data_IF_539344321370
#
_entry.id   IF_539344321370
#
_cell.length_a   1.000
_cell.length_b   1.000
_cell.length_c   1.000
_cell.angle_alpha   90.00
_cell.angle_beta   90.00
_cell.angle_gamma   90.00
#
_symmetry.space_group_name_H-M   'P 1'
#
loop_
_entity.id
_entity.type
_entity.pdbx_description
1 polymer ?
#
# COMPACT_ATOMS: atom_id res chain seq x y z
N UNK A 1 19.86 5.29 22.15
CA UNK A 1 21.04 5.77 21.71
C UNK A 1 21.18 7.24 21.30
N UNK A 2 22.10 7.90 21.47
CA UNK A 2 22.38 9.68 21.35
C UNK A 2 22.78 9.80 19.56
N UNK A 3 22.32 10.32 19.08
CA UNK A 3 23.59 10.81 17.58
C UNK A 3 24.30 11.70 18.17
N UNK A 4 25.47 11.66 16.85
CA UNK A 4 26.68 12.56 17.45
C UNK A 4 26.17 14.01 17.49
N UNK A 5 26.63 15.09 17.82
CA UNK A 5 26.33 16.74 17.80
C UNK A 5 27.70 17.53 16.83
N UNK A 6 26.55 17.11 15.58
CA UNK A 6 27.55 17.09 13.61
C UNK A 6 26.57 17.75 13.35
N UNK A 7 26.52 18.75 12.36
CA UNK A 7 25.60 19.78 11.66
C UNK A 7 25.12 18.63 10.79
N UNK A 8 25.64 18.14 9.87
CA UNK A 8 25.26 17.00 9.05
C UNK A 8 25.02 15.69 9.62
N UNK A 9 25.49 15.39 10.51
CA UNK A 9 25.29 14.45 11.39
C UNK A 9 24.66 13.19 11.36
N UNK A 10 25.33 11.52 11.32
CA UNK A 10 24.15 10.61 11.19
C UNK A 10 24.74 9.46 12.63
N UNK A 11 23.85 8.38 13.35
CA UNK A 11 24.34 7.45 13.76
C UNK A 11 24.93 6.72 13.28
N UNK A 12 25.91 6.36 13.99
CA UNK A 12 26.07 5.08 13.18
C UNK A 12 24.80 3.80 12.44
N UNK A 13 25.48 2.59 11.52
CA UNK A 13 24.42 2.23 11.95
C UNK A 13 23.37 0.92 13.23
N UNK A 14 22.23 1.54 13.21
CA UNK A 14 21.41 0.59 14.08
C UNK A 14 21.00 -0.82 13.39
N UNK A 15 21.71 -1.84 13.97
CA UNK A 15 20.99 -3.11 13.62
C UNK A 15 19.85 -2.83 14.40
N UNK A 16 18.21 -3.26 13.93
CA UNK A 16 16.82 -3.49 14.21
C UNK A 16 17.24 -4.90 14.40
N UNK A 17 16.43 -5.20 15.64
CA UNK A 17 16.20 -6.75 16.64
C UNK A 17 15.78 -7.59 15.64
N UNK A 18 14.35 -6.70 14.50
CA UNK A 18 13.85 -7.58 14.15
C UNK A 18 13.59 -6.81 12.48
N UNK A 19 13.65 -7.69 11.46
CA UNK A 19 14.07 -6.78 9.97
C UNK A 19 12.26 -5.65 9.99
N UNK A 20 12.17 -5.08 9.39
CA UNK A 20 11.62 -4.16 9.13
C UNK A 20 11.30 -3.89 7.61
N UNK A 21 9.97 -4.05 7.09
CA UNK A 21 9.48 -4.30 5.68
C UNK A 21 9.34 -2.68 4.98
N UNK A 22 9.76 -2.54 4.38
CA UNK A 22 9.64 -1.22 3.27
C UNK A 22 9.10 -1.08 2.00
N UNK A 23 7.89 -1.38 1.35
CA UNK A 23 7.62 -1.83 0.14
C UNK A 23 8.17 -2.94 -0.26
N UNK A 24 8.19 -3.90 0.16
CA UNK A 24 8.59 -5.00 -0.50
C UNK A 24 10.20 -5.72 -0.17
N UNK A 25 11.06 -4.08 -0.09
CA UNK A 25 12.40 -4.41 0.74
C UNK A 25 12.39 -4.80 2.11
N UNK A 26 13.51 -5.41 2.57
CA UNK A 26 13.96 -5.94 3.68
C UNK A 26 14.79 -5.42 4.32
N UNK A 27 14.60 -4.54 5.24
CA UNK A 27 15.87 -3.83 6.29
C UNK A 27 16.06 -4.46 7.81
N UNK A 28 17.27 -4.51 7.49
CA UNK A 28 18.26 -5.36 9.36
C UNK A 28 18.39 -4.15 9.98
N UNK A 29 18.46 -2.85 9.53
CA UNK A 29 19.30 -1.99 9.86
C UNK A 29 18.54 -0.91 9.44
N UNK A 30 19.08 0.64 9.89
CA UNK A 30 18.41 2.18 10.01
C UNK A 30 19.78 3.14 10.46
N UNK A 31 19.68 4.18 10.09
CA UNK A 31 20.31 5.36 9.91
C UNK A 31 19.49 7.08 10.73
N UNK A 32 20.30 7.19 11.94
CA UNK A 32 18.95 8.25 12.61
C UNK A 32 19.98 9.61 11.80
N UNK A 33 19.38 10.42 10.92
CA UNK A 33 20.44 11.42 10.84
C UNK A 33 19.60 12.81 11.49
N UNK A 34 20.53 13.76 11.71
CA UNK A 34 20.18 15.04 12.31
C UNK A 34 19.25 16.03 11.84
N UNK A 35 19.32 15.94 10.44
CA UNK A 35 18.27 16.34 9.59
C UNK A 35 16.79 16.18 9.63
N UNK A 36 16.97 14.90 10.07
CA UNK A 36 15.18 14.69 10.76
C UNK A 36 14.72 13.60 9.29
N UNK A 37 15.77 12.81 9.38
CA UNK A 37 15.19 11.78 8.22
C UNK A 37 15.69 10.30 8.94
N UNK A 38 15.28 9.23 8.79
CA UNK A 38 16.07 7.55 8.35
C UNK A 38 16.46 7.21 6.81
N UNK A 39 17.45 6.59 6.71
CA UNK A 39 18.07 5.83 5.67
C UNK A 39 18.44 4.90 6.79
N UNK A 40 17.76 3.24 5.42
CA UNK A 40 18.20 2.10 5.33
C UNK A 40 19.72 1.33 4.99
N UNK A 41 20.22 1.87 3.85
CA UNK A 41 21.40 1.28 3.67
C UNK A 41 23.06 2.41 3.88
N UNK A 42 22.77 3.40 4.26
CA UNK A 42 24.02 3.78 4.59
C UNK A 42 23.83 5.80 4.82
N UNK A 43 24.25 6.63 5.66
CA UNK A 43 24.16 7.72 6.60
C UNK A 43 24.27 8.46 5.19
N UNK A 44 23.46 9.55 5.16
CA UNK A 44 23.23 10.49 4.15
C UNK A 44 23.74 12.31 4.79
N UNK A 45 25.09 12.56 4.44
CA UNK A 45 25.10 13.45 4.76
C UNK A 45 24.86 14.96 3.83
N UNK A 46 23.83 14.93 3.59
CA UNK A 46 23.08 16.35 2.77
C UNK A 46 22.10 16.81 3.20
N UNK A 47 22.10 17.88 2.93
CA UNK A 47 21.54 18.90 3.82
C UNK A 47 19.86 19.64 3.20
N UNK A 48 20.15 19.39 1.74
CA UNK A 48 18.93 19.64 0.49
C UNK A 48 18.10 18.39 0.58
N UNK A 49 16.95 19.00 0.75
CA UNK A 49 16.14 17.93 1.60
C UNK A 49 15.31 17.70 -0.16
N UNK A 50 15.62 16.19 -0.68
CA UNK A 50 15.45 15.55 -1.24
C UNK A 50 14.84 14.24 -1.21
N UNK A 51 13.52 13.85 -1.16
CA UNK A 51 12.93 12.63 -0.92
C UNK A 51 13.41 11.55 -2.32
N UNK A 52 13.06 12.10 -3.29
CA UNK A 52 13.44 11.19 -4.43
C UNK A 52 15.18 10.89 -5.14
N UNK A 53 15.62 10.85 -3.53
CA UNK A 53 17.15 10.85 -3.93
C UNK A 53 18.01 9.40 -4.44
N UNK A 54 17.12 8.56 -4.61
CA UNK A 54 17.11 7.53 -5.22
C UNK A 54 18.11 6.17 -4.19
N UNK A 55 16.97 6.42 -2.93
CA UNK A 55 17.30 5.94 -1.44
C UNK A 55 15.99 5.60 -1.05
N UNK A 56 16.06 4.10 -0.40
CA UNK A 56 15.00 4.41 1.13
C UNK A 56 15.16 5.34 2.16
N UNK A 57 14.09 6.10 2.17
CA UNK A 57 14.37 7.36 2.86
C UNK A 57 12.73 7.41 3.80
N UNK A 58 12.88 7.91 4.95
CA UNK A 58 11.62 8.31 5.88
C UNK A 58 11.90 9.65 6.70
N UNK A 59 11.24 10.88 6.07
CA UNK A 59 11.44 11.91 6.26
C UNK A 59 10.35 12.60 7.28
N UNK A 60 10.49 12.71 8.71
CA UNK A 60 9.29 13.48 8.98
C UNK A 60 9.57 15.22 8.96
N UNK A 61 10.33 15.38 8.38
CA UNK A 61 10.84 16.58 8.64
C UNK A 61 12.20 16.96 7.95
N UNK A 62 12.61 16.37 7.19
CA UNK A 62 13.70 16.99 6.80
C UNK A 62 13.70 18.43 6.29
N UNK A 63 15.14 19.12 6.96
CA UNK A 63 15.94 20.46 6.40
C UNK A 63 17.05 20.71 7.52
N UNK A 64 17.36 21.43 7.04
CA UNK A 64 19.13 22.07 8.21
C UNK A 64 18.73 21.89 9.42
N UNK A 65 19.00 21.16 10.07
CA UNK A 65 18.38 21.01 11.73
C UNK A 65 19.89 21.32 12.53
N UNK A 66 19.67 21.81 13.59
CA UNK A 66 21.76 21.91 14.27
C UNK A 66 21.21 21.37 15.95
N UNK A 67 21.31 20.15 16.24
CA UNK A 67 21.51 19.64 17.44
C UNK A 67 22.95 20.16 18.29
N UNK A 68 23.69 21.02 17.67
CA UNK A 68 24.97 21.42 18.21
C UNK A 68 24.63 22.58 19.36
N UNK A 69 23.21 23.45 18.70
CA UNK A 69 22.72 24.56 19.58
C UNK A 69 21.68 24.80 20.57
N UNK A 70 21.36 23.29 20.25
CA UNK A 70 19.88 22.53 21.26
C UNK A 70 19.47 21.11 20.59
N UNK A 71 18.52 21.20 22.02
CA UNK A 71 17.50 19.99 21.53
C UNK A 71 18.39 18.43 21.95
N UNK A 72 17.90 17.21 21.78
CA UNK A 72 18.70 16.11 21.57
C UNK A 72 17.34 15.16 20.13
N UNK A 73 18.76 14.39 19.88
CA UNK A 73 18.17 13.55 19.23
C UNK A 73 18.10 11.85 19.43
N UNK A 74 17.32 11.13 19.90
CA UNK A 74 17.34 9.86 20.48
C UNK A 74 16.58 9.54 19.54
N UNK A 75 17.12 7.67 19.94
CA UNK A 75 16.42 6.31 19.20
C UNK A 75 16.75 5.55 19.97
N UNK A 76 15.44 4.44 19.95
CA UNK A 76 15.42 3.31 20.90
C UNK A 76 14.45 2.30 20.15
N UNK A 77 15.02 1.17 19.77
CA UNK A 77 14.09 0.30 19.87
C UNK A 77 13.20 -0.88 20.71
N UNK A 78 12.30 -0.71 20.96
CA UNK A 78 10.86 -0.92 22.02
C UNK A 78 10.43 -2.16 22.24
N UNK A 79 10.47 -2.97 22.89
CA UNK A 79 9.53 -4.31 22.84
C UNK A 79 8.81 -4.84 24.47
N UNK A 80 8.70 -3.80 25.17
CA UNK A 80 7.51 -3.31 26.33
C UNK A 80 6.76 -3.90 25.78
N UNK A 81 5.70 -4.67 26.82
CA UNK A 81 4.09 -4.96 26.17
C UNK A 81 3.51 -3.94 26.42
N UNK A 82 3.87 -3.10 27.41
CA UNK A 82 3.15 -1.70 27.14
C UNK A 82 3.35 -0.82 26.18
N UNK A 83 4.66 -0.34 25.54
CA UNK A 83 4.71 0.51 24.29
C UNK A 83 3.96 -0.80 23.09
N UNK A 84 3.94 -1.82 22.63
CA UNK A 84 3.83 -3.35 21.94
C UNK A 84 1.99 -2.82 21.82
N UNK A 85 1.74 -2.90 22.80
CA UNK A 85 0.04 -2.39 23.44
C UNK A 85 -0.51 -1.14 22.80
N UNK A 86 -0.03 -0.31 23.20
CA UNK A 86 -0.19 0.89 22.41
C UNK A 86 -0.03 1.61 20.95
N UNK A 87 1.13 0.89 20.23
CA UNK A 87 1.27 0.80 19.27
C UNK A 87 0.28 -0.23 18.20
N UNK A 88 -0.34 -1.08 18.79
CA UNK A 88 -0.89 -2.00 18.14
C UNK A 88 -2.29 -1.44 18.01
N UNK A 89 -2.73 -1.02 19.38
CA UNK A 89 -4.13 -0.26 19.46
C UNK A 89 -4.07 0.81 18.41
N UNK A 90 -3.03 1.81 18.42
CA UNK A 90 -2.93 2.51 17.08
C UNK A 90 -3.67 2.23 15.94
N UNK A 91 -3.00 1.37 15.65
CA UNK A 91 -2.79 0.87 14.00
C UNK A 91 -3.86 -0.17 13.85
N UNK A 92 -4.67 -0.53 15.18
CA UNK A 92 -5.98 -1.25 14.60
C UNK A 92 -7.19 0.11 14.65
N UNK A 93 -6.96 1.20 15.13
CA UNK A 93 -7.98 2.05 15.26
C UNK A 93 -7.55 2.54 13.21
N UNK A 94 -6.59 3.09 13.26
CA UNK A 94 -6.44 3.63 11.99
C UNK A 94 -6.44 2.56 10.59
N UNK A 95 -6.28 1.70 11.01
CA UNK A 95 -6.35 0.33 9.41
C UNK A 95 -6.85 -0.73 10.16
N UNK A 96 -8.67 -0.34 10.39
CA UNK A 96 -9.18 -1.43 11.01
C UNK A 96 -9.29 -3.03 10.67
N UNK A 97 -8.97 -2.99 9.03
CA UNK A 97 -9.35 -4.19 8.13
C UNK A 97 -7.87 -4.91 8.04
N UNK A 98 -6.58 -4.91 8.63
CA UNK A 98 -5.42 -5.30 8.89
C UNK A 98 -5.10 -5.77 10.33
N UNK A 99 -5.57 -7.08 10.40
CA UNK A 99 -5.15 -7.73 11.29
C UNK A 99 -3.76 -7.58 11.75
N UNK A 100 -3.30 -7.28 12.98
CA UNK A 100 -1.99 -6.63 13.25
C UNK A 100 -2.01 -6.78 14.59
N UNK A 101 -0.38 -7.58 15.19
CA UNK A 101 -0.40 -7.14 16.68
C UNK A 101 1.26 -6.56 16.03
N UNK A 102 1.57 -6.30 17.09
CA UNK A 102 3.26 -5.30 17.23
C UNK A 102 4.17 -6.49 17.78
N UNK A 103 5.14 -6.61 17.58
CA UNK A 103 6.25 -7.43 18.09
C UNK A 103 7.63 -6.36 18.20
N UNK A 104 7.92 -5.68 17.54
CA UNK A 104 9.15 -4.51 17.85
C UNK A 104 8.29 -3.08 17.28
N UNK A 105 9.08 -1.79 17.99
CA UNK A 105 8.52 -0.60 17.89
C UNK A 105 10.38 -0.23 17.63
N UNK A 106 10.46 0.55 16.20
CA UNK A 106 11.74 1.62 16.65
C UNK A 106 11.33 2.92 16.78
N UNK A 107 12.14 3.45 17.62
CA UNK A 107 11.22 5.18 17.60
C UNK A 107 12.50 5.91 17.20
N UNK A 108 12.70 6.42 16.81
CA UNK A 108 13.11 7.96 16.59
C UNK A 108 13.00 9.50 16.40
N UNK A 109 13.37 10.28 17.82
CA UNK A 109 12.69 11.83 18.74
C UNK A 109 13.28 12.71 18.21
N UNK A 110 13.28 13.55 17.35
CA UNK A 110 13.71 15.09 18.17
C UNK A 110 13.07 15.85 18.43
N UNK A 111 13.65 16.19 19.66
CA UNK A 111 13.04 17.01 20.97
C UNK A 111 13.80 17.90 20.78
N UNK A 112 12.93 19.04 20.83
CA UNK A 112 13.27 20.44 20.33
C UNK A 112 14.81 21.10 20.04
N UNK A 113 15.14 20.28 18.51
CA UNK A 113 16.26 20.58 18.28
C UNK A 113 15.55 21.95 17.11
N UNK A 114 16.72 22.83 17.03
CA UNK A 114 16.76 23.77 16.69
C UNK A 114 17.07 23.73 14.96
N UNK A 115 16.30 24.68 13.83
CA UNK A 115 17.05 25.08 12.66
C UNK A 115 18.58 25.26 12.79
N UNK A 116 18.73 25.28 11.80
CA UNK A 116 20.49 26.23 11.72
C UNK A 116 19.90 27.83 11.99
N UNK A 117 18.99 28.25 11.66
CA UNK A 117 18.62 29.57 11.69
C UNK A 117 17.62 30.22 12.61
N UNK A 118 16.92 29.55 13.01
CA UNK A 118 15.28 29.29 13.72
C UNK A 118 15.13 28.37 15.17
N UNK A 119 13.93 28.39 15.78
CA UNK A 119 13.57 28.21 16.41
C UNK A 119 13.63 25.98 16.58
N UNK A 120 13.35 26.05 17.55
CA UNK A 120 13.44 24.18 17.98
C UNK A 120 11.86 23.87 17.39
N UNK A 121 12.39 22.37 17.07
CA UNK A 121 11.06 21.65 16.44
C UNK A 121 11.38 20.43 17.13
N UNK A 122 10.26 19.81 17.65
CA UNK A 122 10.34 18.68 18.05
C UNK A 122 9.08 17.57 17.23
N UNK A 123 9.44 16.32 16.80
CA UNK A 123 8.81 15.26 16.12
C UNK A 123 9.21 13.72 16.39
N UNK A 124 8.51 13.07 15.86
CA UNK A 124 9.04 11.47 16.22
C UNK A 124 8.77 10.75 14.99
N UNK A 125 9.38 9.91 14.63
CA UNK A 125 9.10 8.76 14.00
C UNK A 125 8.82 7.10 14.67
N UNK A 126 7.98 6.43 14.72
CA UNK A 126 7.91 5.19 14.96
C UNK A 126 7.65 4.31 13.80
N UNK A 127 8.69 3.26 13.39
CA UNK A 127 8.78 1.59 12.58
C UNK A 127 8.26 1.03 13.45
N UNK A 128 6.76 0.62 12.84
CA UNK A 128 5.91 -0.93 13.79
C UNK A 128 6.29 -1.46 13.00
N UNK A 129 6.62 -2.98 13.51
CA UNK A 129 6.61 -4.12 12.45
C UNK A 129 6.44 -5.69 13.99
N UNK A 130 5.40 -6.59 12.65
CA UNK A 130 5.52 -7.97 13.30
C UNK A 130 6.27 -8.76 12.37
N UNK A 131 7.03 -8.56 11.72
CA UNK A 131 8.14 -9.24 10.13
C UNK A 131 7.31 -9.13 9.44
N UNK A 132 5.75 -9.27 9.40
CA UNK A 132 5.38 -9.39 8.37
C UNK A 132 4.87 -8.28 7.28
N UNK A 133 3.96 -7.24 8.61
CA UNK A 133 3.47 -6.05 8.29
C UNK A 133 3.94 -5.34 8.75
N UNK A 134 4.28 -3.83 8.24
CA UNK A 134 5.15 -3.08 8.79
C UNK A 134 4.39 -1.22 8.57
N UNK A 135 4.35 -0.54 9.49
CA UNK A 135 3.87 0.58 9.84
C UNK A 135 4.93 1.78 10.08
N UNK A 136 4.48 2.68 9.47
CA UNK A 136 5.13 4.31 10.05
C UNK A 136 4.42 4.80 11.05
N UNK A 137 4.12 5.41 11.74
CA UNK A 137 3.52 6.48 12.66
C UNK A 137 4.63 7.58 12.77
N UNK A 138 4.64 8.49 12.58
CA UNK A 138 4.77 10.42 12.40
C UNK A 138 4.12 10.53 13.92
N UNK A 139 5.18 11.85 14.92
CA UNK A 139 3.70 12.45 15.42
C UNK A 139 4.91 14.09 15.33
N UNK A 140 4.29 15.00 15.58
CA UNK A 140 4.81 16.10 15.17
C UNK A 140 4.23 17.15 16.51
N UNK A 141 5.43 17.43 17.49
CA UNK A 141 4.84 18.21 18.18
C UNK A 141 4.85 19.44 17.75
N UNK A 142 5.65 20.73 18.28
CA UNK A 142 5.91 21.90 18.00
C UNK A 142 6.80 22.26 17.17
N UNK A 143 6.06 22.65 15.60
CA UNK A 143 7.04 22.87 14.53
C UNK A 143 6.90 24.03 14.53
N UNK A 144 7.97 25.16 14.62
CA UNK A 144 7.84 25.92 14.56
C UNK A 144 7.91 26.79 12.79
N UNK A 145 8.19 28.11 12.42
CA UNK A 145 7.73 28.21 11.22
C UNK A 145 9.27 28.48 10.74
N UNK A 146 9.83 28.46 9.28
CA UNK A 146 10.73 28.44 8.92
C UNK A 146 11.16 28.77 7.01
N UNK A 147 11.78 29.75 6.97
CA UNK A 147 12.56 29.99 5.54
C UNK A 147 13.45 28.78 5.27
N UNK A 148 13.70 27.86 5.49
CA UNK A 148 14.71 27.03 4.94
C UNK A 148 14.23 26.24 3.89
N UNK A 149 14.65 25.86 2.97
CA UNK A 149 13.81 23.67 2.53
C UNK A 149 13.58 23.11 3.35
N UNK A 150 12.36 22.25 3.11
CA UNK A 150 12.16 21.57 4.02
C UNK A 150 10.99 20.46 3.06
N UNK A 151 11.37 18.71 3.12
CA UNK A 151 10.37 18.12 3.12
C UNK A 151 10.07 17.76 3.71
N UNK A 152 8.58 16.50 4.01
CA UNK A 152 8.78 15.66 4.68
C UNK A 152 7.32 14.79 4.41
N UNK A 153 7.98 13.39 4.43
CA UNK A 153 7.27 12.22 3.53
C UNK A 153 8.25 11.03 3.50
N UNK A 154 8.30 9.75 2.72
CA UNK A 154 9.28 9.01 2.26
C UNK A 154 9.07 9.03 0.73
N UNK A 155 10.40 8.03 0.24
CA UNK A 155 10.52 7.83 -0.76
C UNK A 155 11.11 6.22 -0.69
N UNK A 156 10.95 5.85 -1.85
CA UNK A 156 11.72 4.10 -2.36
C UNK A 156 13.09 4.27 -2.92
N UNK A 157 13.79 3.63 -3.21
CA UNK A 157 15.30 3.37 -4.04
C UNK A 157 15.12 3.75 -5.40
N UNK A 158 13.60 2.78 -6.19
CA UNK A 158 13.00 3.48 -7.59
C UNK A 158 12.30 4.10 -7.65
N UNK A 159 12.09 5.10 -6.53
CA UNK A 159 10.83 6.34 -6.27
C UNK A 159 9.36 5.97 -7.20
N UNK A 160 9.08 4.15 -7.01
CA UNK A 160 7.69 4.19 -7.41
C UNK A 160 7.22 4.32 -6.24
N UNK A 161 7.41 3.74 -4.66
CA UNK A 161 6.49 4.23 -3.42
C UNK A 161 7.10 5.64 -2.80
N UNK A 162 6.85 6.47 -3.40
CA UNK A 162 6.99 8.14 -2.66
C UNK A 162 5.45 8.50 -2.23
N UNK A 163 5.86 9.17 -1.06
CA UNK A 163 4.49 10.25 -0.65
C UNK A 163 5.40 11.06 -0.24
N UNK A 164 4.47 12.85 -0.57
CA UNK A 164 5.24 14.06 0.15
C UNK A 164 3.87 14.78 0.59
N UNK A 165 4.11 15.10 1.76
CA UNK A 165 3.45 15.13 2.46
C UNK A 165 2.53 17.00 1.99
N UNK A 166 1.12 17.09 1.85
CA UNK A 166 0.83 17.99 0.93
C UNK A 166 0.08 19.12 1.91
N UNK A 167 1.55 19.90 2.71
CA UNK A 167 1.33 20.88 3.24
C UNK A 167 1.63 21.84 3.17
N UNK A 168 1.61 23.79 2.89
CA UNK A 168 2.61 24.53 2.47
C UNK A 168 3.15 25.46 3.64
N UNK A 169 3.24 25.24 4.91
CA UNK A 169 3.90 25.17 5.83
C UNK A 169 4.41 24.45 6.83
N UNK A 170 5.98 24.70 7.55
CA UNK A 170 5.95 23.41 8.06
C UNK A 170 5.40 23.36 9.33
N UNK A 171 4.93 24.44 10.13
CA UNK A 171 3.70 24.25 11.30
C UNK A 171 2.48 23.55 10.90
N UNK A 172 2.51 23.39 9.82
CA UNK A 172 0.73 22.82 8.75
C UNK A 172 1.25 21.13 9.81
N UNK A 173 2.38 20.81 9.38
CA UNK A 173 2.69 19.17 9.82
C UNK A 173 1.98 18.98 11.55
N UNK A 174 2.23 19.76 11.86
CA UNK A 174 1.49 19.71 13.66
C UNK A 174 -0.13 19.80 13.25
N UNK A 175 -0.73 20.52 12.42
CA UNK A 175 -1.94 20.94 12.61
C UNK A 175 -3.12 19.68 11.16
N UNK A 176 -2.30 19.19 10.58
CA UNK A 176 -2.81 18.13 9.54
C UNK A 176 -2.38 16.79 9.87
N UNK A 177 -3.03 16.18 9.16
CA UNK A 177 -3.08 14.34 9.77
C UNK A 177 -3.70 13.58 8.19
N UNK A 178 -3.66 12.27 8.14
CA UNK A 178 -3.85 11.36 7.37
C UNK A 178 -5.08 10.30 7.63
N UNK A 179 -5.33 10.43 9.32
CA UNK A 179 -5.86 9.51 9.92
C UNK A 179 -6.74 10.62 10.57
N UNK A 180 -7.09 11.16 10.72
CA UNK A 180 -7.87 12.38 11.93
C UNK A 180 -7.75 12.74 12.84
N UNK A 181 -6.46 12.80 12.84
CA UNK A 181 -5.63 13.09 14.88
C UNK A 181 -4.32 14.11 14.28
N UNK A 182 -5.01 15.76 15.15
CA UNK A 182 -3.89 16.33 14.65
C UNK A 182 -2.19 16.16 14.94
N UNK A 183 -1.45 16.56 13.86
CA UNK A 183 -0.17 15.87 14.18
C UNK A 183 0.45 14.75 14.39
N UNK A 184 -0.42 13.90 13.67
CA UNK A 184 -0.34 12.94 13.71
C UNK A 184 -0.44 11.98 12.22
N UNK A 185 0.30 11.21 11.71
CA UNK A 185 0.25 10.29 10.41
C UNK A 185 0.42 9.06 10.94
N UNK A 186 0.09 8.04 9.74
CA UNK A 186 0.55 6.74 9.52
C UNK A 186 0.29 6.11 7.99
N UNK A 187 1.57 5.39 8.09
CA UNK A 187 1.20 4.91 6.86
C UNK A 187 1.68 3.32 6.79
N UNK A 188 0.94 2.52 6.15
CA UNK A 188 1.17 1.16 5.90
C UNK A 188 2.34 0.44 4.54
N UNK A 189 3.15 0.11 4.98
CA UNK A 189 4.65 0.05 3.96
C UNK A 189 5.37 -1.05 3.69
N UNK A 190 4.65 -2.51 4.72
CA UNK A 190 5.72 -3.53 4.20
C UNK A 190 5.43 -4.06 2.49
N UNK A 191 4.55 -3.45 1.78
CA UNK A 191 4.37 -3.61 0.39
C UNK A 191 3.41 -4.86 0.28
N UNK A 192 2.72 -5.12 1.10
CA UNK A 192 0.84 -5.62 0.93
C UNK A 192 0.27 -4.89 0.25
N UNK A 193 -0.82 -5.75 0.17
CA UNK A 193 -1.79 -4.60 -0.60
C UNK A 193 -2.61 -3.98 0.26
N UNK A 194 -2.61 -2.95 -0.13
CA UNK A 194 -3.95 -1.75 0.45
C UNK A 194 -5.13 -1.85 -0.14
N UNK A 195 -5.76 -2.78 -0.21
CA UNK A 195 -7.19 -3.30 -0.50
C UNK A 195 -7.98 -2.79 -0.15
N UNK A 196 -9.05 -2.17 -0.76
CA UNK A 196 -10.20 -1.50 -0.50
C UNK A 196 -11.13 -2.36 0.33
N UNK A 197 -11.76 -2.05 1.34
CA UNK A 197 -12.61 -2.95 2.55
C UNK A 197 -13.52 -4.34 1.46
N UNK A 198 -14.54 -3.69 0.16
CA UNK A 198 -15.06 -4.54 -0.95
C UNK A 198 -14.10 -5.12 -1.70
N UNK A 199 -12.71 -5.45 -1.60
CA UNK A 199 -11.72 -6.59 -2.22
C UNK A 199 -11.70 -7.53 -1.19
N UNK A 200 -11.80 -8.72 -1.56
CA UNK A 200 -11.53 -9.64 -0.79
C UNK A 200 -9.89 -9.91 -0.36
N UNK A 201 -9.68 -9.99 1.05
CA UNK A 201 -8.49 -10.32 1.26
C UNK A 201 -7.55 -11.43 0.46
N UNK A 202 -5.79 -11.07 0.91
CA UNK A 202 -5.09 -12.39 0.24
C UNK A 202 -5.61 -13.49 1.79
N UNK A 203 -5.38 -14.57 0.89
CA UNK A 203 -6.46 -16.24 1.20
C UNK A 203 -5.02 -17.59 1.34
N UNK A 204 -5.15 -18.09 1.77
CA UNK A 204 -5.03 -19.56 1.93
C UNK A 204 -4.90 -20.05 0.65
N UNK A 205 -3.33 -20.44 0.01
CA UNK A 205 -3.65 -20.55 -1.89
C UNK A 205 -3.80 -19.85 -2.45
N UNK A 206 -3.45 -18.67 -2.48
CA UNK A 206 -3.15 -17.35 -3.17
C UNK A 206 -1.52 -18.09 -3.84
N UNK A 207 -1.84 -18.24 -5.33
CA UNK A 207 -0.70 -17.75 -6.59
C UNK A 207 -0.60 -16.67 -6.93
N UNK A 208 0.98 -16.38 -6.53
CA UNK A 208 1.48 -15.11 -7.19
C UNK A 208 2.09 -15.80 -8.51
N UNK A 209 1.50 -14.47 -9.69
CA UNK A 209 2.41 -15.05 -11.30
C UNK A 209 4.04 -13.91 -10.86
N UNK A 210 4.88 -14.97 -11.88
CA UNK A 210 6.18 -14.40 -11.43
C UNK A 210 6.15 -12.69 -12.21
N UNK A 211 7.44 -12.29 -11.77
CA UNK A 211 7.43 -11.12 -11.98
C UNK A 211 7.64 -10.80 -13.74
N UNK A 212 6.82 -10.07 -14.85
CA UNK A 212 7.02 -9.88 -16.34
C UNK A 212 6.12 -9.22 -16.71
N UNK A 213 6.95 -8.45 -18.03
CA UNK A 213 6.08 -7.30 -18.71
C UNK A 213 4.73 -7.31 -18.94
N UNK A 214 4.36 -8.66 -19.63
CA UNK A 214 3.17 -8.96 -20.08
C UNK A 214 3.10 -10.70 -19.83
N UNK A 215 2.96 -10.65 -18.29
CA UNK A 215 2.46 -11.94 -17.63
C UNK A 215 1.15 -12.74 -17.61
N UNK A 216 1.21 -14.13 -18.45
CA UNK A 216 0.08 -14.75 -18.26
C UNK A 216 0.69 -16.02 -17.08
N UNK A 217 -1.08 -15.68 -16.35
CA UNK A 217 -0.61 -17.45 -15.67
C UNK A 217 -0.86 -18.23 -16.45
N UNK A 218 0.17 -19.40 -16.47
CA UNK A 218 0.28 -20.45 -17.10
C UNK A 218 -1.42 -21.30 -17.60
N UNK A 219 -1.88 -21.98 -18.14
CA UNK A 219 -2.93 -22.60 -18.60
C UNK A 219 -3.83 -23.03 -17.08
N UNK A 220 -4.83 -22.47 -16.56
CA UNK A 220 -5.84 -22.97 -15.59
C UNK A 220 -7.18 -23.26 -16.37
N UNK A 221 -7.22 -25.03 -16.52
CA UNK A 221 -8.40 -25.49 -16.66
C UNK A 221 -9.28 -25.13 -15.19
N UNK A 222 -10.21 -24.08 -15.29
CA UNK A 222 -11.48 -24.75 -14.44
C UNK A 222 -12.16 -25.55 -15.17
N UNK A 223 -12.47 -26.64 -14.67
CA UNK A 223 -13.58 -27.98 -14.96
C UNK A 223 -14.47 -27.42 -15.45
N UNK A 224 -15.08 -26.33 -15.17
CA UNK A 224 -16.67 -26.10 -15.51
C UNK A 224 -17.18 -24.61 -16.03
N UNK A 225 -16.20 -24.33 -16.83
CA UNK A 225 -16.43 -22.97 -17.92
C UNK A 225 -17.04 -23.38 -19.46
N UNK A 226 -17.92 -23.05 -19.66
CA UNK A 226 -18.18 -23.18 -21.29
C UNK A 226 -19.28 -22.43 -21.75
N UNK A 227 -18.53 -21.41 -22.72
CA UNK A 227 -18.64 -20.62 -23.13
C UNK A 227 -19.32 -19.27 -22.05
N UNK A 228 -18.25 -17.87 -22.34
CA UNK A 228 -18.91 -16.68 -21.89
C UNK A 228 -18.65 -16.15 -23.13
N UNK A 229 -19.80 -15.73 -23.75
CA UNK A 229 -19.46 -14.98 -24.89
C UNK A 229 -18.92 -12.75 -24.43
N UNK A 230 -17.98 -12.57 -24.34
CA UNK A 230 -17.42 -11.13 -24.26
C UNK A 230 -16.41 -10.85 -25.20
N UNK A 231 -16.70 -10.57 -26.24
CA UNK A 231 -15.53 -10.28 -27.92
C UNK A 231 -15.00 -9.32 -27.57
N UNK A 232 -13.65 -9.15 -27.21
CA UNK A 232 -12.58 -8.70 -27.69
C UNK A 232 -11.97 -9.54 -28.50
N UNK A 233 -12.27 -9.86 -29.72
CA UNK A 233 -11.62 -10.82 -30.62
C UNK A 233 -10.24 -10.52 -30.97
N UNK A 234 -9.50 -11.39 -29.98
CA UNK A 234 -7.90 -11.39 -30.05
C UNK A 234 -7.89 -12.69 -29.74
N UNK A 235 -7.16 -13.53 -31.14
CA UNK A 235 -7.04 -14.77 -31.35
C UNK A 235 -7.84 -15.98 -30.53
N UNK A 236 -9.19 -15.97 -30.40
CA UNK A 236 -9.91 -17.62 -29.89
C UNK A 236 -10.27 -17.22 -28.46
N UNK A 237 -9.46 -16.13 -28.03
CA UNK A 237 -9.65 -15.79 -26.55
C UNK A 237 -10.93 -15.38 -25.74
N UNK A 238 -11.67 -16.00 -24.85
CA UNK A 238 -12.48 -15.31 -24.30
C UNK A 238 -11.67 -14.71 -23.02
N UNK A 239 -11.98 -13.34 -22.89
CA UNK A 239 -11.25 -12.23 -22.28
C UNK A 239 -12.24 -11.30 -21.29
N UNK A 240 -11.50 -11.57 -19.60
CA UNK A 240 -12.04 -10.84 -18.89
C UNK A 240 -11.11 -9.44 -18.88
N UNK A 241 -11.41 -8.55 -18.80
CA UNK A 241 -10.38 -7.11 -19.00
C UNK A 241 -10.99 -5.79 -18.16
N UNK A 242 -10.99 -5.73 -16.82
CA UNK A 242 -11.23 -4.26 -16.24
C UNK A 242 -10.74 -3.37 -16.94
N UNK A 243 -9.10 -3.51 -16.73
CA UNK A 243 -8.15 -2.40 -17.47
C UNK A 243 -7.45 -3.22 -17.91
N UNK A 244 -7.35 -3.19 -19.81
CA UNK A 244 -6.27 -3.64 -20.68
C UNK A 244 -5.39 -2.88 -21.19
N UNK A 245 -4.00 -2.80 -20.19
CA UNK A 245 -2.96 -1.93 -20.73
C UNK A 245 -1.33 -2.44 -20.58
N UNK A 246 -0.07 -1.97 -20.79
CA UNK A 246 0.88 -2.59 -20.12
C UNK A 246 0.93 -2.05 -18.94
N UNK A 247 0.66 -3.13 -18.08
CA UNK A 247 1.35 -3.62 -16.47
C UNK A 247 2.38 -4.09 -16.44
N UNK A 248 3.92 -3.77 -15.63
CA UNK A 248 4.80 -4.05 -15.05
C UNK A 248 5.10 -4.71 -13.65
N UNK A 249 4.83 -5.65 -13.49
CA UNK A 249 4.76 -6.38 -12.14
C UNK A 249 6.39 -6.81 -11.71
N UNK A 250 7.24 -6.57 -12.33
CA UNK A 250 8.73 -6.56 -12.15
C UNK A 250 9.14 -5.52 -11.40
N UNK A 251 8.82 -4.13 -11.62
CA UNK A 251 8.71 -2.81 -10.79
C UNK A 251 8.57 -2.87 -9.67
N UNK A 252 7.77 -3.21 -9.13
CA UNK A 252 6.57 -3.38 -8.18
C UNK A 252 5.07 -3.96 -7.92
N UNK A 253 4.38 -4.06 -7.14
CA UNK A 253 3.41 -4.68 -6.90
C UNK A 253 3.08 -6.43 -6.81
N UNK A 254 2.14 -6.68 -6.99
CA UNK A 254 1.47 -7.95 -6.92
C UNK A 254 0.59 -8.40 -7.70
N UNK A 255 0.68 -9.48 -8.65
CA UNK A 255 -0.63 -9.95 -9.16
C UNK A 255 -0.46 -11.82 -8.65
N UNK A 256 -2.06 -11.67 -7.99
CA UNK A 256 -2.69 -12.66 -7.19
C UNK A 256 -3.74 -13.34 -7.80
N UNK A 257 -3.75 -14.67 -7.62
CA UNK A 257 -5.12 -15.43 -7.87
C UNK A 257 -5.13 -16.71 -6.74
N UNK A 258 -6.23 -16.97 -6.57
CA UNK A 258 -7.07 -18.30 -5.40
C UNK A 258 -8.31 -18.88 -6.32
N UNK A 259 -8.30 -19.71 -6.39
CA UNK A 259 -9.86 -20.19 -6.06
C UNK A 259 -10.13 -20.47 -4.51
N UNK A 260 -11.12 -19.96 -4.52
CA UNK A 260 -11.31 -20.01 -3.13
C UNK A 260 -13.09 -20.72 -2.95
N UNK A 261 -13.26 -21.59 -1.61
CA UNK A 261 -14.40 -22.28 -1.25
C UNK A 261 -14.66 -21.90 -0.17
N UNK A 262 -13.82 -21.00 0.60
CA UNK A 262 -14.29 -20.79 2.03
C UNK A 262 -15.77 -19.50 2.53
N UNK A 263 -16.30 -20.33 3.48
CA UNK A 263 -17.98 -19.84 3.61
C UNK A 263 -17.42 -18.24 3.86
N UNK A 264 -16.54 -18.00 4.45
CA UNK A 264 -16.51 -16.60 4.80
C UNK A 264 -16.34 -15.79 3.01
N UNK A 265 -15.96 -16.21 2.25
CA UNK A 265 -15.88 -15.59 0.86
C UNK A 265 -16.90 -15.81 0.10
N UNK A 266 -17.63 -16.65 0.40
CA UNK A 266 -19.03 -17.76 -0.45
C UNK A 266 -20.02 -16.93 0.05
N UNK A 267 -20.18 -16.53 0.96
CA UNK A 267 -21.49 -15.37 1.84
C UNK A 267 -21.10 -14.46 1.13
N UNK A 268 -19.92 -13.80 1.04
CA UNK A 268 -19.63 -12.54 1.11
C UNK A 268 -20.08 -12.21 -0.97
N UNK A 269 -19.76 -13.24 -1.57
CA UNK A 269 -19.36 -12.87 -3.48
C UNK A 269 -21.13 -13.11 -3.04
N UNK A 270 -21.87 -13.77 -2.53
CA UNK A 270 -23.10 -14.38 -2.39
C UNK A 270 -24.01 -13.27 -2.44
N UNK A 271 -23.86 -12.01 -1.11
CA UNK A 271 -24.14 -11.03 -0.49
C UNK A 271 -24.65 -10.09 -1.48
N UNK A 272 -23.08 -9.89 -1.95
CA UNK A 272 -22.58 -9.05 -3.35
C UNK A 272 -23.71 -9.25 -4.68
N UNK A 273 -23.66 -10.16 -5.38
CA UNK A 273 -24.36 -10.64 -6.08
C UNK A 273 -26.03 -10.33 -5.70
N UNK A 274 -26.37 -10.89 -4.34
CA UNK A 274 -28.09 -10.23 -4.01
C UNK A 274 -27.69 -8.63 -4.04
N UNK A 275 -27.44 -8.26 -3.77
CA UNK A 275 -27.24 -6.82 -3.58
C UNK A 275 -27.92 -6.35 -5.23
N UNK A 276 -27.54 -6.58 -5.95
CA UNK A 276 -27.82 -6.39 -7.10
C UNK A 276 -28.90 -6.82 -7.88
N UNK A 277 -29.04 -8.33 -7.50
CA UNK A 277 -29.84 -9.36 -8.41
C UNK A 277 -30.40 -10.01 -7.30
N UNK A 278 -31.68 -9.20 -6.72
CA UNK A 278 -32.26 -9.78 -5.33
C UNK A 278 -32.84 -10.90 -5.72
N UNK A 279 -33.69 -10.70 -6.58
CA UNK A 279 -34.63 -11.94 -7.18
C UNK A 279 -34.15 -13.47 -8.13
N UNK A 280 -32.99 -13.06 -8.07
CA UNK A 280 -32.06 -14.17 -8.38
C UNK A 280 -31.99 -15.65 -7.69
N UNK A 281 -32.01 -16.75 -7.63
CA UNK A 281 -31.74 -17.79 -7.01
C UNK A 281 -30.41 -17.74 -7.02
N UNK A 282 -29.58 -17.53 -6.37
CA UNK A 282 -27.71 -17.67 -6.30
C UNK A 282 -27.38 -17.85 -4.75
N UNK A 283 -26.28 -18.74 -4.64
CA UNK A 283 -25.81 -18.89 -3.66
C UNK A 283 -24.32 -19.63 -4.56
N UNK A 284 -23.35 -18.99 -4.54
CA UNK A 284 -21.96 -19.22 -4.48
C UNK A 284 -21.65 -20.42 -4.21
N UNK A 285 -20.81 -21.42 -4.91
CA UNK A 285 -19.70 -22.58 -4.20
C UNK A 285 -18.67 -22.83 -4.46
N UNK A 286 -18.13 -22.29 -5.56
CA UNK A 286 -16.52 -21.29 -5.53
C UNK A 286 -16.49 -20.32 -6.09
N UNK A 287 -15.41 -19.27 -5.56
CA UNK A 287 -15.06 -18.13 -6.24
C UNK A 287 -13.54 -18.11 -6.98
N UNK A 288 -13.20 -17.19 -8.06
CA UNK A 288 -12.11 -17.43 -8.51
C UNK A 288 -11.51 -15.98 -8.57
N UNK A 289 -11.03 -15.36 -7.82
CA UNK A 289 -10.29 -14.13 -7.13
C UNK A 289 -9.20 -13.42 -7.94
N UNK A 290 -8.94 -13.17 -8.67
CA UNK A 290 -7.84 -12.83 -9.31
C UNK A 290 -7.30 -10.74 -8.77
N UNK A 291 -6.20 -10.62 -8.39
CA UNK A 291 -5.96 -9.15 -7.59
C UNK A 291 -4.96 -9.09 -8.51
N UNK A 292 -5.05 -7.67 -8.83
CA UNK A 292 -3.94 -6.71 -9.07
C UNK A 292 -3.67 -5.64 -8.22
N UNK A 293 -2.46 -5.45 -7.45
CA UNK A 293 -2.30 -4.79 -6.13
C UNK A 293 -0.70 -3.91 -6.46
N UNK A 294 -1.18 -2.86 -6.58
CA UNK A 294 -0.43 -1.98 -6.77
C UNK A 294 0.72 -1.39 -8.08
N UNK A 295 0.14 -2.84 -8.98
CA UNK A 295 0.78 -3.08 -10.35
C UNK A 295 1.08 -1.88 -10.85
N UNK A 296 2.91 -1.90 -11.31
CA UNK A 296 3.08 -0.31 -11.94
C UNK A 296 2.63 -0.32 -13.27
N UNK A 297 2.35 1.00 -13.83
CA UNK A 297 2.57 0.95 -15.25
C UNK A 297 3.70 0.92 -15.96
N UNK A 298 3.54 0.28 -17.31
CA UNK A 298 4.74 0.26 -18.05
C UNK A 298 6.06 1.47 -18.38
N UNK A 299 5.13 2.16 -18.99
CA UNK A 299 6.09 3.89 -19.27
C UNK A 299 5.93 5.02 -18.24
N UNK A 300 5.73 4.49 -16.85
CA UNK A 300 5.04 4.89 -15.74
C UNK A 300 3.94 6.03 -15.42
N UNK A 301 3.22 6.74 -14.99
CA UNK A 301 2.19 6.74 -14.33
C UNK A 301 1.89 6.26 -13.13
N UNK A 302 2.16 5.91 -12.19
CA UNK A 302 1.99 4.98 -11.13
C UNK A 302 1.44 4.15 -10.86
N UNK A 303 0.90 3.29 -10.18
CA UNK A 303 0.50 1.98 -9.63
C UNK A 303 -1.10 1.75 -10.02
N UNK A 304 -1.61 0.69 -10.29
CA UNK A 304 -3.00 0.27 -10.26
C UNK A 304 -3.76 -0.67 -9.49
N UNK A 305 -4.55 -0.59 -8.92
CA UNK A 305 -5.17 -1.78 -7.93
C UNK A 305 -6.48 -2.23 -8.08
N UNK A 306 -6.71 -3.54 -9.18
CA UNK A 306 -8.10 -4.21 -9.01
C UNK A 306 -8.20 -5.38 -8.58
N UNK A 307 -9.41 -5.67 -8.68
CA UNK A 307 -9.66 -7.07 -7.96
C UNK A 307 -10.98 -8.11 -9.41
N UNK A 308 -11.04 -8.86 -9.71
CA UNK A 308 -11.61 -9.63 -10.33
C UNK A 308 -12.19 -10.46 -9.66
N UNK A 309 -13.77 -11.09 -9.47
CA UNK A 309 -14.00 -12.40 -8.89
C UNK A 309 -15.34 -12.94 -9.83
N UNK A 310 -14.92 -14.16 -9.95
CA UNK A 310 -15.67 -15.04 -10.96
C UNK A 310 -16.68 -15.95 -9.64
N UNK A 311 -17.31 -15.21 -9.46
CA UNK A 311 -18.26 -15.95 -8.40
C UNK A 311 -19.87 -16.99 -8.86
N UNK A 312 -19.39 -18.07 -8.87
CA UNK A 312 -19.86 -19.32 -9.73
C UNK A 312 -20.60 -20.51 -8.51
N UNK A 313 -21.81 -21.37 -9.30
CA UNK A 313 -22.25 -22.29 -8.81
C UNK A 313 -22.64 -23.73 -10.36
N UNK A 314 -23.03 -24.41 -10.13
CA UNK A 314 -22.94 -25.56 -11.11
C UNK A 314 -24.60 -24.83 -12.18
N UNK A 315 -25.18 -23.80 -11.65
CA UNK A 315 -25.85 -23.03 -12.47
C UNK A 315 -25.89 -21.80 -13.24
N UNK A 316 -24.84 -20.99 -12.20
CA UNK A 316 -25.10 -19.28 -12.44
C UNK A 316 -23.68 -18.87 -12.18
N UNK A 317 -22.97 -18.11 -13.08
CA UNK A 317 -21.83 -17.86 -12.97
C UNK A 317 -22.03 -16.20 -13.01
N UNK A 318 -21.13 -15.06 -11.83
CA UNK A 318 -21.04 -13.66 -11.69
C UNK A 318 -19.80 -13.01 -12.03
N UNK A 319 -19.53 -11.97 -12.92
CA UNK A 319 -17.85 -11.54 -13.07
C UNK A 319 -18.24 -10.09 -11.80
N UNK A 320 -17.08 -9.94 -11.09
CA UNK A 320 -17.62 -8.65 -9.93
C UNK A 320 -16.09 -8.00 -10.33
N UNK A 321 -16.32 -7.39 -10.32
CA UNK A 321 -15.20 -6.23 -10.97
C UNK A 321 -15.01 -5.20 -9.86
N UNK A 322 -13.92 -5.09 -8.91
CA UNK A 322 -13.76 -4.20 -7.93
C UNK A 322 -12.64 -3.12 -8.34
N UNK A 323 -12.50 -1.79 -8.57
CA UNK A 323 -11.41 -0.69 -8.69
C UNK A 323 -11.29 -0.45 -7.01
N UNK A 324 -9.37 -0.20 -6.95
CA UNK A 324 -8.99 0.29 -5.83
C UNK A 324 -8.50 1.86 -6.39
N UNK A 325 -7.17 1.87 -6.37
CA UNK A 325 -6.14 3.25 -6.83
C UNK A 325 -5.89 2.62 -7.68
N UNK A 326 -6.78 3.53 -9.07
CA UNK A 326 -6.11 3.72 -10.72
C UNK A 326 -5.46 4.64 -11.01
N UNK A 327 -4.34 4.84 -10.77
CA UNK A 327 -3.25 5.90 -11.28
C UNK A 327 -3.79 6.92 -12.54
N UNK A 328 -4.14 7.79 -12.78
CA UNK A 328 -3.44 8.23 -14.33
C UNK A 328 -2.47 7.69 -14.98
N UNK A 329 -3.02 7.61 -16.33
CA UNK A 329 -1.90 6.87 -17.70
C UNK A 329 -1.70 7.39 -18.87
N UNK A 330 -0.90 8.02 -19.02
CA UNK A 330 -0.75 8.59 -20.81
C UNK A 330 -0.89 7.38 -21.67
N UNK A 331 -0.27 6.36 -21.35
CA UNK A 331 -0.61 4.66 -22.13
C UNK A 331 -1.62 4.61 -22.65
N UNK A 332 -2.13 3.52 -23.46
CA UNK A 332 -3.18 3.55 -24.09
C UNK A 332 -3.76 2.50 -22.94
N UNK A 333 -5.25 2.30 -23.03
CA UNK A 333 -6.18 1.36 -22.10
C UNK A 333 -7.23 1.19 -22.38
N UNK A 334 -7.73 0.51 -22.33
CA UNK A 334 -9.05 0.29 -22.44
C UNK A 334 -9.84 -0.74 -21.41
N UNK A 335 -10.96 -0.77 -21.61
CA UNK A 335 -11.56 -1.50 -20.67
C UNK A 335 -12.60 -2.13 -21.27
N UNK A 336 -13.55 -3.10 -20.66
CA UNK A 336 -14.19 -3.89 -21.60
C UNK A 336 -15.55 -3.22 -20.97
N UNK A 337 -16.46 -2.54 -22.07
CA UNK A 337 -17.69 -1.66 -21.96
C UNK A 337 -18.91 -3.13 -21.07
N UNK A 338 -18.61 -2.41 -19.74
CA UNK A 338 -19.13 -3.16 -18.66
C UNK A 338 -20.10 -2.09 -17.79
N UNK A 339 -21.23 -2.45 -18.13
CA UNK A 339 -22.54 -1.87 -16.88
C UNK A 339 -21.88 -2.98 -15.95
N UNK A 340 -22.22 -2.52 -14.26
CA UNK A 340 -21.78 -2.61 -13.23
C UNK A 340 -21.91 -4.50 -12.78
N UNK A 341 -23.14 -5.16 -13.77
CA UNK A 341 -23.36 -6.56 -13.28
C UNK A 341 -23.60 -7.08 -14.73
N UNK A 342 -23.28 -8.56 -14.61
CA UNK A 342 -23.30 -9.04 -15.94
C UNK A 342 -24.27 -10.81 -15.66
N UNK A 343 -25.32 -11.18 -15.97
CA UNK A 343 -25.97 -12.28 -15.50
C UNK A 343 -25.94 -13.20 -17.26
N UNK A 344 -25.33 -14.70 -17.00
CA UNK A 344 -25.32 -15.54 -17.63
C UNK A 344 -25.70 -16.64 -17.06
N UNK A 345 -27.16 -17.25 -18.34
CA UNK A 345 -28.00 -18.28 -17.77
C UNK A 345 -27.48 -19.19 -18.71
N UNK A 346 -27.98 -20.70 -18.49
CA UNK A 346 -27.35 -21.38 -19.14
C UNK A 346 -29.10 -22.06 -19.65
N UNK A 347 -29.45 -21.39 -20.88
CA UNK A 347 -30.51 -21.80 -21.47
C UNK A 347 -30.18 -22.73 -22.99
N UNK A 348 -30.09 -24.10 -22.72
CA UNK A 348 -29.68 -24.66 -24.32
C UNK A 348 -31.43 -24.06 -25.31
N UNK A 349 -31.10 -23.98 -26.48
CA UNK A 349 -31.89 -23.91 -27.67
C UNK A 349 -32.61 -22.29 -27.30
N UNK A 350 -32.28 -21.72 -29.14
CA UNK A 350 -32.62 -20.19 -29.59
C UNK A 350 -32.10 -19.07 -29.23
N UNK A 351 -32.27 -18.32 -30.11
CA UNK A 351 -31.38 -16.77 -30.34
C UNK A 351 -32.76 -16.17 -29.29
N UNK A 352 -31.95 -15.51 -28.38
CA UNK A 352 -32.57 -14.60 -27.40
C UNK A 352 -31.91 -13.14 -27.41
N UNK A 353 -32.81 -12.53 -28.23
CA UNK A 353 -32.38 -10.91 -28.00
C UNK A 353 -31.97 -10.48 -26.56
N UNK A 354 -30.97 -9.74 -26.43
CA UNK A 354 -30.47 -9.22 -25.87
C UNK A 354 -31.57 -8.04 -25.21
N UNK A 355 -32.01 -7.79 -23.97
CA UNK A 355 -32.78 -6.65 -24.03
C UNK A 355 -32.40 -6.02 -23.04
N UNK A 356 -31.86 -5.07 -23.43
CA UNK A 356 -31.72 -3.59 -22.57
C UNK A 356 -32.74 -2.85 -21.70
N UNK A 357 -32.36 -2.72 -19.94
CA UNK A 357 -33.29 -1.89 -19.55
C UNK A 357 -31.75 -1.01 -18.52
#
# INVERSE_FOLDING_TARGET
IVTPRLENGSSEAITLQLPFKFFGRTHNQTFVNNNGHLTFTEPLSDYIPLLNSGRDIIAPLWTQLDNRRGGTISCREDRSSAVLALVTAAIDRYFPNITFVATSAFVATWDSVPYQNGEGVTFQVVLVSNVHRSFILINYGDIAETEQMWQAGYSTLDSLHSFTIPVTSAPELSSSSNINVYGRRSFHVDGSPNLPTNFLTSGAGDRVNPPAEDGTASYLQTPHFWEILFKIHWRNCDIIAPLWTRLDNRRGGTISYREDTSNAVLAYVTAAVKQYFPNIPFAATSAFVATWDSVPYHNGGGVVTFQVVLAYNVHRSFILIYYGDVAETVQPWQVSEVLPLVHCANDQKNNANMHFI
#
